data_IF_586314040472
#
_entry.id   IF_586314040472
#
_cell.length_a   1.000
_cell.length_b   1.000
_cell.length_c   1.000
_cell.angle_alpha   90.00
_cell.angle_beta   90.00
_cell.angle_gamma   90.00
#
_symmetry.space_group_name_H-M   'P 1'
#
loop_
_entity.id
_entity.type
_entity.pdbx_description
1 polymer ?
#
# COMPACT_ATOMS: atom_id res chain seq x y z
N UNK A 1 -9.48 43.59 -17.73
CA UNK A 1 -9.31 42.05 -17.80
C UNK A 1 -8.61 41.58 -16.14
N UNK A 2 -7.34 42.14 -15.91
CA UNK A 2 -6.89 41.79 -14.88
C UNK A 2 -7.23 41.72 -13.45
N UNK A 3 -8.28 42.61 -13.72
CA UNK A 3 -8.77 42.29 -12.15
C UNK A 3 -9.77 41.47 -12.02
N UNK A 4 -10.27 40.78 -12.78
CA UNK A 4 -11.19 39.29 -12.90
C UNK A 4 -10.05 38.18 -12.71
N UNK A 5 -8.97 37.84 -13.32
CA UNK A 5 -8.05 37.07 -13.29
C UNK A 5 -7.93 36.65 -11.58
N UNK A 6 -7.44 37.91 -11.20
CA UNK A 6 -7.34 37.72 -9.41
C UNK A 6 -8.35 37.09 -8.67
N UNK A 7 -9.54 37.32 -8.65
CA UNK A 7 -10.92 37.12 -8.00
C UNK A 7 -10.68 35.27 -8.63
N UNK A 8 -10.67 34.80 -9.93
CA UNK A 8 -10.61 33.38 -9.88
C UNK A 8 -9.10 32.55 -9.52
N UNK A 9 -7.75 33.09 -9.57
CA UNK A 9 -6.97 32.60 -8.71
C UNK A 9 -7.34 32.47 -6.78
N UNK A 10 -7.93 33.54 -6.32
CA UNK A 10 -8.19 33.33 -4.87
C UNK A 10 -9.68 32.37 -4.51
N UNK A 11 -10.23 32.32 -5.42
CA UNK A 11 -11.44 30.83 -5.21
C UNK A 11 -10.90 29.79 -5.49
N UNK A 12 -9.98 29.39 -6.30
CA UNK A 12 -9.29 28.06 -6.49
C UNK A 12 -8.31 28.04 -5.57
N UNK A 13 -7.74 29.13 -4.87
CA UNK A 13 -6.45 28.28 -3.11
C UNK A 13 -7.73 28.00 -2.03
N UNK A 14 -9.15 28.31 -1.96
CA UNK A 14 -9.57 28.47 -0.63
C UNK A 14 -10.36 27.04 -1.35
N UNK A 15 -10.75 26.44 -2.83
CA UNK A 15 -11.32 25.05 -2.47
C UNK A 15 -10.80 24.06 -2.28
N UNK A 16 -9.77 23.95 -2.02
CA UNK A 16 -9.08 22.87 -1.86
C UNK A 16 -9.00 22.12 -0.54
N UNK A 17 -9.62 22.38 0.16
CA UNK A 17 -9.56 21.53 1.51
C UNK A 17 -10.28 20.14 2.12
N UNK A 18 -10.39 19.25 1.18
CA UNK A 18 -10.92 18.25 1.42
C UNK A 18 -10.43 17.16 0.41
N UNK A 19 -9.10 16.54 1.29
CA UNK A 19 -8.12 15.63 0.83
C UNK A 19 -8.63 14.45 1.69
N UNK A 20 -9.54 13.64 1.85
CA UNK A 20 -9.53 12.63 2.86
C UNK A 20 -8.66 11.50 2.69
N UNK A 21 -7.50 11.62 3.35
CA UNK A 21 -6.71 10.74 3.33
C UNK A 21 -7.14 9.34 4.53
N UNK A 22 -7.57 8.37 3.80
CA UNK A 22 -8.27 7.08 4.51
C UNK A 22 -6.82 6.42 5.34
N UNK A 23 -6.70 6.13 6.55
CA UNK A 23 -5.76 5.34 6.66
C UNK A 23 -5.83 4.00 6.52
N UNK A 24 -4.69 3.00 5.40
CA UNK A 24 -5.17 2.21 4.64
C UNK A 24 -4.17 1.17 6.25
N UNK A 25 -4.92 0.83 6.83
CA UNK A 25 -4.35 0.00 7.98
C UNK A 25 -3.99 -1.49 7.71
N UNK A 26 -3.20 -2.36 7.45
CA UNK A 26 -3.59 -4.02 7.71
C UNK A 26 -4.52 -4.42 8.30
N UNK A 27 -5.16 -5.15 7.94
CA UNK A 27 -6.63 -6.23 8.55
C UNK A 27 -6.44 -7.38 8.74
N UNK A 28 -4.94 -7.81 7.16
CA UNK A 28 -5.13 -9.14 7.75
C UNK A 28 -3.70 -9.68 6.80
N UNK A 29 -3.47 -10.68 7.17
CA UNK A 29 -2.30 -11.44 6.48
C UNK A 29 -1.94 -13.14 6.29
N UNK A 30 -1.98 -13.50 5.17
CA UNK A 30 -1.99 -14.77 4.65
C UNK A 30 -0.68 -15.55 3.89
N UNK A 31 -0.33 -16.54 4.65
CA UNK A 31 0.30 -17.40 3.73
C UNK A 31 -0.34 -17.67 2.49
N UNK A 32 0.62 -16.61 1.19
CA UNK A 32 0.42 -17.31 -0.05
C UNK A 32 1.30 -18.49 -0.64
N UNK A 33 2.66 -18.73 -0.28
CA UNK A 33 2.94 -19.57 -0.63
C UNK A 33 3.67 -20.20 0.49
N UNK A 34 3.47 -21.50 0.86
CA UNK A 34 3.76 -22.93 1.63
C UNK A 34 4.71 -23.84 0.95
N UNK A 35 5.24 -23.81 0.13
CA UNK A 35 5.81 -24.91 -0.81
C UNK A 35 7.10 -25.17 -0.22
N UNK A 36 7.39 -26.62 0.59
CA UNK A 36 8.23 -27.17 1.66
C UNK A 36 10.08 -26.93 1.51
N UNK A 37 10.34 -26.56 -0.05
CA UNK A 37 11.52 -26.34 -0.11
C UNK A 37 11.67 -25.50 -1.56
N UNK A 38 12.21 -24.92 -1.77
CA UNK A 38 12.81 -23.67 -3.10
C UNK A 38 14.28 -23.97 -3.38
N UNK A 39 14.56 -23.95 -4.24
CA UNK A 39 15.71 -23.29 -4.83
C UNK A 39 16.69 -22.18 -5.01
N UNK A 40 16.38 -21.99 -4.50
CA UNK A 40 17.55 -20.12 -4.81
C UNK A 40 18.96 -20.20 -5.27
N UNK A 41 18.89 -19.87 -6.10
CA UNK A 41 20.32 -19.86 -6.86
C UNK A 41 21.15 -21.07 -6.83
N UNK A 42 19.99 -21.97 -6.88
CA UNK A 42 20.53 -23.77 -6.75
C UNK A 42 20.43 -24.70 -5.56
N UNK A 43 20.42 -23.23 -4.46
CA UNK A 43 20.20 -24.06 -3.29
C UNK A 43 19.20 -24.87 -2.83
N UNK A 44 18.81 -25.68 -1.99
CA UNK A 44 17.38 -26.31 -1.78
C UNK A 44 17.54 -25.43 -0.26
N UNK A 45 16.57 -24.83 0.01
CA UNK A 45 16.09 -23.72 1.48
C UNK A 45 14.52 -24.19 1.88
N UNK A 46 14.63 -24.78 2.75
CA UNK A 46 13.09 -24.99 3.48
C UNK A 46 12.73 -24.36 4.05
N UNK A 47 10.95 -23.81 3.81
CA UNK A 47 10.28 -23.08 4.38
C UNK A 47 10.21 -22.82 5.64
N UNK A 48 10.96 -24.00 6.31
CA UNK A 48 10.59 -24.34 8.54
C UNK A 48 11.95 -23.07 8.93
N UNK A 49 12.84 -22.69 7.46
CA UNK A 49 14.13 -21.73 8.15
C UNK A 49 14.42 -20.52 7.88
N UNK A 50 13.30 -20.26 7.24
CA UNK A 50 12.70 -19.04 6.59
C UNK A 50 11.12 -18.04 7.47
N UNK A 51 10.83 -18.94 8.34
CA UNK A 51 9.92 -18.66 9.19
C UNK A 51 8.17 -19.17 8.61
N UNK A 52 8.00 -19.90 7.93
CA UNK A 52 7.21 -21.32 7.47
C UNK A 52 6.20 -20.50 6.47
N UNK A 53 6.77 -19.65 5.91
CA UNK A 53 6.38 -19.02 4.24
C UNK A 53 7.00 -18.38 3.85
N UNK A 54 7.35 -18.34 2.15
CA UNK A 54 7.71 -17.43 1.00
C UNK A 54 7.42 -16.11 0.96
N UNK A 55 5.90 -15.97 0.30
CA UNK A 55 5.42 -14.80 0.51
C UNK A 55 3.96 -14.72 1.38
N UNK A 56 3.79 -13.87 2.15
CA UNK A 56 2.70 -13.57 2.51
C UNK A 56 1.84 -12.16 1.34
N UNK A 57 0.46 -12.79 1.69
CA UNK A 57 -0.67 -11.86 0.99
C UNK A 57 -1.27 -10.89 2.18
N UNK A 58 -0.97 -9.41 1.88
CA UNK A 58 -1.46 -8.72 3.18
C UNK A 58 -2.98 -8.27 2.35
N UNK A 59 -4.24 -8.06 3.99
CA UNK A 59 -5.26 -7.45 3.10
C UNK A 59 -5.38 -6.01 4.07
N UNK A 60 -5.58 -5.08 3.27
CA UNK A 60 -5.44 -3.21 3.41
C UNK A 60 -6.85 -3.48 3.52
N UNK A 61 -7.71 -2.56 5.04
CA UNK A 61 -8.97 -1.68 4.57
C UNK A 61 -8.74 -0.50 5.83
N UNK A 62 -9.35 0.26 5.22
CA UNK A 62 -9.78 1.54 6.00
C UNK A 62 -10.68 1.12 7.49
N UNK A 63 -10.30 2.22 8.78
CA UNK A 63 -10.41 2.48 10.03
C UNK A 63 -11.89 2.04 10.23
#
# INVERSE_FOLDING_TARGET
MLRWMRFFLVVTVFGSTAAFAGDCRKTGSVCADATPVKLISGVAVNVADVGGCWEYEDTYGDV
#
